data_IF_514199808027
#
_entry.id   IF_514199808027
#
_cell.length_a   1.000
_cell.length_b   1.000
_cell.length_c   1.000
_cell.angle_alpha   90.00
_cell.angle_beta   90.00
_cell.angle_gamma   90.00
#
_symmetry.space_group_name_H-M   'P 1'
#
loop_
_entity.id
_entity.type
_entity.pdbx_description
1 polymer ?
#
# COMPACT_ATOMS: atom_id res chain seq x y z
N UNK A 1 -6.04 11.62 -0.32
CA UNK A 1 -5.91 11.38 -1.86
C UNK A 1 -6.40 12.85 -2.15
N UNK A 2 -6.13 13.04 -3.00
CA UNK A 2 -6.43 14.64 -4.00
C UNK A 2 -7.38 14.30 -4.93
N UNK A 3 -7.85 15.25 -5.13
CA UNK A 3 -9.21 14.99 -6.21
C UNK A 3 -8.94 14.23 -7.81
N UNK A 4 -9.77 13.66 -8.53
CA UNK A 4 -9.85 13.03 -10.15
C UNK A 4 -8.88 14.05 -10.88
N UNK A 5 -8.42 13.81 -11.58
CA UNK A 5 -7.47 12.58 -11.72
C UNK A 5 -6.37 11.74 -10.66
N UNK A 6 -6.10 12.73 -9.74
CA UNK A 6 -4.72 12.79 -10.05
C UNK A 6 -4.27 11.05 -8.57
N UNK A 7 -5.22 10.62 -8.16
CA UNK A 7 -4.99 9.38 -7.43
C UNK A 7 -4.78 8.17 -8.21
N UNK A 8 -5.62 8.34 -9.49
CA UNK A 8 -5.59 7.24 -10.54
C UNK A 8 -4.32 7.24 -11.34
N UNK A 9 -3.70 8.32 -11.68
CA UNK A 9 -2.51 8.48 -12.05
C UNK A 9 -1.30 8.61 -11.59
N UNK A 10 -1.51 8.80 -10.20
CA UNK A 10 -0.52 8.71 -9.24
C UNK A 10 -0.12 7.00 -9.31
N UNK A 11 -1.16 6.27 -9.16
CA UNK A 11 -1.25 5.20 -9.18
C UNK A 11 -0.50 4.10 -10.28
N UNK A 12 -0.91 4.82 -11.09
CA UNK A 12 -0.38 3.96 -12.50
C UNK A 12 1.30 4.57 -12.43
N UNK A 13 1.65 5.16 -12.34
CA UNK A 13 3.28 6.07 -12.67
C UNK A 13 3.63 4.87 -11.36
N UNK A 14 3.63 4.85 -10.43
CA UNK A 14 3.97 3.99 -9.09
C UNK A 14 4.04 2.46 -9.77
N UNK A 15 2.96 1.87 -10.21
CA UNK A 15 2.43 0.60 -10.69
C UNK A 15 3.66 -0.42 -11.11
N UNK A 16 4.88 0.26 -11.81
CA UNK A 16 6.19 0.01 -11.81
C UNK A 16 6.74 -1.06 -10.53
N UNK A 17 6.25 -0.36 -9.65
CA UNK A 17 7.10 -1.31 -8.43
C UNK A 17 6.51 -2.66 -7.75
N UNK A 18 5.22 -3.04 -8.48
CA UNK A 18 4.70 -4.06 -7.84
C UNK A 18 4.79 -4.62 -9.49
N UNK A 19 5.04 -4.39 -10.40
CA UNK A 19 5.35 -5.27 -11.71
C UNK A 19 6.84 -5.48 -11.25
N UNK A 20 7.70 -5.23 -10.86
CA UNK A 20 8.73 -5.15 -10.62
C UNK A 20 9.01 -6.69 -9.78
N UNK A 21 8.53 -6.41 -8.43
CA UNK A 21 8.43 -7.34 -7.40
C UNK A 21 8.00 -8.20 -8.08
N UNK A 22 6.57 -8.65 -8.58
CA UNK A 22 6.33 -9.92 -9.84
C UNK A 22 7.34 -10.69 -10.44
N UNK A 23 8.03 -9.91 -11.11
CA UNK A 23 9.12 -10.38 -11.91
C UNK A 23 10.38 -10.45 -11.50
N UNK A 24 11.20 -9.82 -10.20
CA UNK A 24 12.18 -10.30 -9.66
C UNK A 24 11.26 -11.68 -8.36
N UNK A 25 10.43 -11.99 -8.40
CA UNK A 25 9.99 -13.58 -7.58
C UNK A 25 9.63 -14.30 -8.33
N UNK A 26 9.58 -14.23 -9.75
CA UNK A 26 9.63 -15.40 -10.28
C UNK A 26 10.57 -15.47 -11.25
N UNK A 27 11.51 -14.62 -11.46
CA UNK A 27 13.26 -14.72 -11.72
C UNK A 27 13.93 -15.29 -10.35
N UNK A 28 13.41 -14.89 -9.37
CA UNK A 28 14.79 -15.30 -7.78
C UNK A 28 13.82 -16.66 -7.59
N UNK A 29 12.36 -17.37 -7.40
CA UNK A 29 11.81 -18.24 -6.31
C UNK A 29 10.93 -19.48 -7.51
N UNK A 30 10.78 -18.41 -9.08
CA UNK A 30 10.29 -19.43 -9.70
C UNK A 30 9.04 -18.76 -10.28
N UNK A 31 8.68 -18.96 -11.88
CA UNK A 31 7.29 -19.02 -12.53
C UNK A 31 6.07 -19.16 -11.50
N UNK A 32 5.11 -18.58 -11.63
CA UNK A 32 4.31 -18.27 -10.77
C UNK A 32 4.38 -18.09 -9.30
N UNK A 33 5.50 -17.45 -8.78
CA UNK A 33 5.65 -17.43 -7.40
C UNK A 33 5.21 -15.81 -7.08
N UNK A 34 4.29 -15.75 -6.19
CA UNK A 34 3.41 -15.19 -5.37
C UNK A 34 4.03 -14.50 -4.61
N UNK A 35 4.10 -13.49 -3.54
CA UNK A 35 4.65 -12.98 -2.38
C UNK A 35 3.27 -13.64 -1.29
N UNK A 36 3.43 -14.14 0.27
CA UNK A 36 2.68 -14.63 0.92
C UNK A 36 2.69 -13.19 1.12
N UNK A 37 3.22 -12.17 1.56
CA UNK A 37 2.74 -10.62 2.14
C UNK A 37 3.49 -9.42 1.25
N UNK A 38 2.64 -8.79 0.90
CA UNK A 38 2.84 -7.27 0.82
C UNK A 38 2.58 -6.09 1.72
N UNK A 39 4.00 -5.49 2.00
CA UNK A 39 3.97 -4.52 3.03
C UNK A 39 4.38 -3.34 2.82
N UNK A 40 3.32 -2.37 2.93
CA UNK A 40 4.10 -0.79 2.46
C UNK A 40 3.44 0.28 3.53
N UNK A 41 4.78 1.40 3.80
CA UNK A 41 3.88 2.59 4.77
C UNK A 41 3.21 4.00 4.11
N UNK A 42 2.31 3.54 4.81
CA UNK A 42 1.14 4.43 4.44
C UNK A 42 0.95 5.92 5.11
N UNK A 43 1.58 6.95 4.49
CA UNK A 43 1.44 8.13 4.33
C UNK A 43 -0.21 8.96 3.24
N UNK A 44 0.94 9.65 2.38
CA UNK A 44 -0.39 10.01 0.63
C UNK A 44 -0.51 8.33 0.05
N UNK A 45 -0.12 7.70 0.71
CA UNK A 45 -0.53 6.32 -0.11
C UNK A 45 0.62 5.92 -1.13
N UNK A 46 1.42 6.70 -2.08
CA UNK A 46 1.75 7.07 -3.53
C UNK A 46 2.63 5.39 -3.41
N UNK A 47 3.30 4.73 -2.93
CA UNK A 47 4.37 4.14 -2.74
C UNK A 47 3.34 2.56 -2.48
N UNK A 48 2.62 2.72 -1.57
CA UNK A 48 1.75 1.49 -1.21
C UNK A 48 1.08 1.15 -2.38
N UNK A 49 -0.13 2.21 -2.99
CA UNK A 49 -0.77 1.74 -4.30
C UNK A 49 0.00 1.62 -5.27
N UNK A 50 1.21 1.74 -5.75
CA UNK A 50 2.21 1.23 -6.82
C UNK A 50 2.98 0.18 -6.50
N UNK A 51 3.04 -0.39 -5.01
CA UNK A 51 3.46 -2.06 -5.08
C UNK A 51 1.89 -2.55 -4.69
N UNK A 52 0.98 -2.33 -4.49
CA UNK A 52 -0.11 -3.27 -3.90
C UNK A 52 -1.05 -3.39 -5.22
N UNK A 53 -0.76 -2.55 -6.48
CA UNK A 53 -2.33 -2.15 -7.29
C UNK A 53 -1.86 -3.93 -8.37
N UNK A 54 -0.53 -4.17 -8.58
CA UNK A 54 -0.87 -5.64 -9.30
C UNK A 54 -1.03 -6.99 -8.40
N UNK A 55 -1.36 -7.00 -7.20
CA UNK A 55 -1.64 -7.80 -6.30
C UNK A 55 -2.91 -8.17 -6.33
N UNK A 56 -3.73 -6.87 -6.48
CA UNK A 56 -5.22 -6.90 -5.72
C UNK A 56 -5.95 -7.69 -6.28
N UNK A 57 -5.99 -9.11 -7.19
CA UNK A 57 -6.96 -9.77 -7.44
C UNK A 57 -6.16 -11.08 -7.28
N UNK A 58 -5.20 -10.83 -6.80
CA UNK A 58 -4.50 -12.59 -5.70
C UNK A 58 -4.67 -12.27 -4.61
N UNK A 59 -5.84 -13.72 -4.75
CA UNK A 59 -6.23 -13.88 -3.08
C UNK A 59 -5.62 -14.71 -2.31
N UNK A 60 -4.62 -15.19 -2.65
CA UNK A 60 -3.59 -15.57 -1.81
C UNK A 60 -2.78 -14.35 -1.22
N UNK A 61 -2.22 -13.50 -1.55
CA UNK A 61 -1.24 -12.10 -1.03
C UNK A 61 -2.27 -11.86 -0.24
N UNK A 62 -1.69 -11.41 1.04
CA UNK A 62 -2.07 -10.38 1.79
C UNK A 62 -1.54 -9.15 1.95
N UNK A 63 -2.14 -7.90 1.93
CA UNK A 63 -1.60 -6.89 1.42
C UNK A 63 -1.90 -6.04 3.01
N UNK A 64 -0.91 -5.56 3.36
CA UNK A 64 -0.90 -4.42 4.61
C UNK A 64 -0.46 -3.56 4.11
N UNK A 65 -0.99 -2.47 4.55
CA UNK A 65 -1.13 -1.12 4.94
C UNK A 65 -0.12 -0.74 6.24
N UNK A 66 0.74 -0.15 6.63
CA UNK A 66 1.40 0.43 8.08
C UNK A 66 1.17 2.03 8.37
N UNK A 67 0.36 2.39 8.79
CA UNK A 67 0.14 4.00 8.88
C UNK A 67 1.06 4.53 10.36
N UNK A 68 1.54 5.65 10.51
CA UNK A 68 2.62 6.77 11.49
C UNK A 68 1.61 6.65 13.01
N UNK A 69 1.66 5.70 13.59
CA UNK A 69 1.32 5.46 15.04
C UNK A 69 1.84 6.33 16.07
N UNK A 70 2.71 7.30 15.30
CA UNK A 70 3.33 8.65 16.62
C UNK A 70 3.24 8.09 18.06
N UNK A 71 2.76 9.04 18.71
CA UNK A 71 3.57 8.94 20.25
C UNK A 71 2.30 7.44 20.98
N UNK A 72 1.18 7.30 19.79
CA UNK A 72 0.05 6.32 20.36
C UNK A 72 -1.32 6.83 19.40
N UNK A 73 -2.14 5.17 19.52
CA UNK A 73 -3.52 5.83 18.81
C UNK A 73 -4.44 5.68 20.43
N UNK A 74 -4.00 6.72 20.92
CA UNK A 74 -4.93 6.68 22.08
C UNK A 74 -5.65 8.18 22.04
N UNK A 75 -5.92 8.54 23.60
CA UNK A 75 -7.33 9.62 23.37
C UNK A 75 -6.30 10.79 23.51
N UNK A 76 -4.77 11.06 23.41
CA UNK A 76 -4.25 12.13 22.89
C UNK A 76 -4.10 12.17 21.31
N UNK A 77 -4.00 11.05 20.82
CA UNK A 77 -4.09 11.30 19.10
C UNK A 77 -2.57 12.11 18.52
N UNK A 78 -1.83 11.84 19.15
CA UNK A 78 -0.45 12.28 18.49
C UNK A 78 0.33 11.26 17.51
N UNK A 79 -0.46 11.29 16.39
CA UNK A 79 -0.21 9.73 15.52
C UNK A 79 -0.90 10.86 14.03
N UNK A 80 -0.19 9.92 12.72
CA UNK A 80 -0.76 10.77 11.48
C UNK A 80 -1.18 9.15 11.06
N UNK A 81 -1.89 8.04 11.72
CA UNK A 81 -2.71 6.89 11.39
C UNK A 81 -4.27 7.17 11.02
N UNK A 82 -4.30 7.59 9.92
CA UNK A 82 -5.63 8.27 9.28
C UNK A 82 -7.02 7.52 9.21
N UNK A 83 -6.36 5.89 8.83
CA UNK A 83 -7.24 4.88 9.18
C UNK A 83 -7.66 4.37 10.02
N UNK A 84 -6.69 4.70 11.05
CA UNK A 84 -6.81 3.88 12.24
C UNK A 84 -7.40 4.47 13.22
N UNK A 85 -7.15 5.76 13.56
CA UNK A 85 -7.88 6.72 14.17
C UNK A 85 -8.26 7.77 13.48
N UNK A 86 -8.75 7.92 12.82
CA UNK A 86 -9.63 8.95 11.59
C UNK A 86 -10.66 8.57 12.18
N UNK A 87 -11.85 10.04 12.00
CA UNK A 87 -12.90 10.04 11.95
C UNK A 87 -13.33 10.86 10.70
N UNK A 88 -14.79 10.32 10.14
CA UNK A 88 -15.26 10.89 8.98
C UNK A 88 -15.71 11.59 9.40
N UNK A 89 -15.01 12.61 7.98
CA UNK A 89 -15.36 14.22 8.32
C UNK A 89 -13.88 14.76 8.25
N UNK A 90 -12.78 14.19 8.99
CA UNK A 90 -11.64 14.73 9.16
C UNK A 90 -10.32 13.30 8.82
#
# INVERSE_FOLDING_TARGET
AGPHPYPAMVRDFQSIIGKEVRWQLAEQEGEGRLPDTVIAAIGGGSNAMGLFYPFLDDKSVRIIGVEAGGKGVDEKMEHCASLTGGRPGV
#
